data_IF_551323888340
#
_entry.id   IF_551323888340
#
_cell.length_a   1.000
_cell.length_b   1.000
_cell.length_c   1.000
_cell.angle_alpha   90.00
_cell.angle_beta   90.00
_cell.angle_gamma   90.00
#
_symmetry.space_group_name_H-M   'P 1'
#
loop_
_entity.id
_entity.type
_entity.pdbx_description
1 polymer ?
#
# COMPACT_ATOMS: atom_id res chain seq x y z
N UNK A 1 -10.76 14.51 3.34
CA UNK A 1 -9.77 15.16 3.96
C UNK A 1 -9.00 16.30 3.18
N UNK A 2 -7.57 16.75 4.08
CA UNK A 2 -6.56 17.64 4.05
C UNK A 2 -5.15 16.79 3.43
N UNK A 3 -4.56 17.00 3.05
CA UNK A 3 -3.51 16.30 3.04
C UNK A 3 -2.57 16.45 4.08
N UNK A 4 -1.83 15.20 4.86
CA UNK A 4 -1.67 15.28 6.10
C UNK A 4 -0.08 15.32 6.14
N UNK A 5 0.47 15.55 5.35
CA UNK A 5 1.68 15.93 4.80
C UNK A 5 2.27 16.84 3.48
N UNK A 6 2.93 17.59 3.80
CA UNK A 6 3.67 18.37 2.72
C UNK A 6 5.24 18.62 2.30
N UNK A 7 5.69 17.63 2.08
CA UNK A 7 6.88 17.54 1.82
C UNK A 7 7.66 17.69 0.53
N UNK A 8 8.27 18.08 -0.05
CA UNK A 8 9.67 17.75 -1.19
C UNK A 8 9.11 16.58 -1.59
N UNK A 9 9.43 16.45 -2.45
CA UNK A 9 9.12 14.88 -3.38
C UNK A 9 10.51 13.99 -3.03
N UNK A 10 11.76 15.06 -2.53
CA UNK A 10 13.32 14.48 -1.81
C UNK A 10 13.39 13.92 -0.90
N UNK A 11 12.38 14.68 0.15
CA UNK A 11 12.35 14.24 1.31
C UNK A 11 11.32 13.28 1.60
N UNK A 12 10.41 12.81 0.72
CA UNK A 12 9.60 11.67 0.83
C UNK A 12 9.96 10.72 0.29
N UNK A 13 10.81 10.71 -0.46
CA UNK A 13 11.50 9.59 -1.03
C UNK A 13 12.66 9.31 0.38
N UNK A 14 13.17 10.03 0.82
CA UNK A 14 14.40 9.85 2.03
C UNK A 14 12.75 9.07 3.24
N UNK A 15 11.97 9.77 3.42
CA UNK A 15 10.99 8.75 4.18
C UNK A 15 10.41 7.84 3.80
N UNK A 16 10.25 7.42 2.49
CA UNK A 16 9.86 5.92 2.16
C UNK A 16 11.30 4.75 2.28
N UNK A 17 12.64 5.39 1.69
CA UNK A 17 13.28 4.83 2.22
C UNK A 17 13.73 4.59 3.55
N UNK A 18 13.54 5.32 4.50
CA UNK A 18 13.96 4.76 6.24
C UNK A 18 12.68 4.01 6.35
N UNK A 19 11.59 4.18 5.76
CA UNK A 19 10.14 2.94 5.99
C UNK A 19 10.61 1.63 5.22
N UNK A 20 11.62 1.37 4.56
CA UNK A 20 11.89 0.08 3.86
C UNK A 20 11.08 -0.61 4.45
N UNK A 21 12.16 -1.63 5.32
CA UNK A 21 12.08 -2.45 5.64
C UNK A 21 10.21 -2.84 6.39
N UNK A 22 10.27 -1.51 7.04
CA UNK A 22 8.78 -1.37 7.95
C UNK A 22 7.67 -1.60 6.77
N UNK A 23 7.76 -1.03 5.79
CA UNK A 23 6.83 -1.10 4.70
C UNK A 23 6.70 -2.46 3.74
N UNK A 24 7.73 -2.92 3.53
CA UNK A 24 7.86 -4.29 3.03
C UNK A 24 7.34 -5.37 4.05
N UNK A 25 7.60 -5.39 5.13
CA UNK A 25 6.81 -6.07 6.43
C UNK A 25 5.25 -6.56 6.70
N UNK A 26 4.97 -4.40 6.30
CA UNK A 26 3.85 -4.69 6.52
C UNK A 26 3.22 -4.98 5.57
N UNK A 27 3.48 -4.80 4.16
CA UNK A 27 3.08 -5.11 3.22
C UNK A 27 2.83 -6.90 2.72
N UNK A 28 3.64 -7.77 2.78
CA UNK A 28 3.75 -9.00 3.03
C UNK A 28 2.77 -9.22 3.85
N UNK A 29 2.68 -8.83 5.37
CA UNK A 29 1.40 -9.20 6.02
C UNK A 29 0.07 -8.65 5.58
N UNK A 30 -0.24 -8.23 4.81
CA UNK A 30 -1.38 -8.36 3.46
C UNK A 30 -1.98 -9.23 2.92
N UNK A 31 -0.48 -10.30 2.39
CA UNK A 31 -0.70 -11.11 2.16
C UNK A 31 -0.56 -12.72 2.83
N UNK A 32 -1.11 -12.68 4.23
CA UNK A 32 -0.99 -13.74 5.50
C UNK A 32 -0.17 -14.35 5.32
N UNK A 33 1.57 -13.97 5.41
CA UNK A 33 3.04 -14.23 5.66
C UNK A 33 2.64 -14.18 7.09
N UNK A 34 3.53 -15.10 7.72
CA UNK A 34 3.34 -15.00 9.11
C UNK A 34 4.96 -15.41 9.49
N UNK A 35 5.34 -14.06 9.00
CA UNK A 35 6.81 -14.16 9.49
C UNK A 35 7.32 -12.64 10.25
N UNK A 36 8.44 -12.27 10.99
CA UNK A 36 8.87 -10.85 11.86
C UNK A 36 8.96 -10.39 11.02
N UNK A 37 9.20 -8.79 11.64
CA UNK A 37 9.77 -7.25 11.24
C UNK A 37 11.82 -8.22 11.36
N UNK A 38 11.89 -8.39 12.50
CA UNK A 38 13.64 -8.93 12.09
C UNK A 38 13.94 -10.04 11.31
N UNK A 39 12.61 -11.36 11.26
CA UNK A 39 13.15 -12.07 9.75
C UNK A 39 13.10 -11.87 8.36
N UNK A 40 11.85 -10.74 8.27
CA UNK A 40 12.15 -9.89 6.93
C UNK A 40 13.30 -9.28 7.03
N UNK A 41 13.73 -8.27 7.58
CA UNK A 41 15.24 -7.59 7.51
C UNK A 41 16.62 -8.78 7.17
N UNK A 42 16.00 -9.98 8.06
CA UNK A 42 17.25 -11.18 7.72
C UNK A 42 17.57 -11.18 6.09
N UNK A 43 16.67 -11.43 5.80
CA UNK A 43 15.86 -12.36 4.37
C UNK A 43 16.57 -10.83 3.51
N UNK A 44 15.83 -9.36 3.41
CA UNK A 44 16.07 -8.84 2.98
C UNK A 44 17.55 -8.35 2.68
N UNK A 45 18.41 -8.87 3.96
CA UNK A 45 20.17 -8.84 3.65
C UNK A 45 20.73 -10.03 3.46
N UNK A 46 19.83 -10.73 2.56
CA UNK A 46 19.95 -11.60 1.82
C UNK A 46 20.84 -13.07 2.92
N UNK A 47 20.24 -13.07 4.19
CA UNK A 47 20.54 -14.45 4.92
C UNK A 47 19.07 -14.95 5.75
N UNK A 48 19.77 -16.48 5.09
CA UNK A 48 18.19 -17.80 5.34
C UNK A 48 18.09 -17.49 6.91
N UNK A 49 16.51 -17.40 7.11
CA UNK A 49 16.06 -17.57 8.09
C UNK A 49 15.36 -19.02 8.55
N UNK A 50 16.02 -19.47 9.28
CA UNK A 50 15.00 -21.08 9.49
C UNK A 50 13.74 -21.02 10.27
N UNK A 51 12.98 -22.16 9.19
CA UNK A 51 11.58 -22.48 9.59
C UNK A 51 10.85 -21.33 8.81
N UNK A 52 11.05 -20.77 7.98
CA UNK A 52 10.80 -19.47 7.46
C UNK A 52 9.81 -20.28 6.08
N UNK A 53 8.87 -20.21 5.32
CA UNK A 53 8.36 -20.85 4.18
C UNK A 53 9.12 -20.28 3.49
N UNK A 54 9.28 -21.43 1.92
CA UNK A 54 9.68 -20.50 0.83
C UNK A 54 9.15 -19.25 -0.14
N UNK A 55 7.71 -19.58 -0.18
CA UNK A 55 6.16 -19.04 0.00
C UNK A 55 6.57 -17.67 0.83
N UNK A 56 6.68 -17.61 1.89
CA UNK A 56 6.69 -16.25 3.03
C UNK A 56 8.17 -15.36 2.44
N UNK A 57 9.37 -16.05 1.69
CA UNK A 57 10.22 -15.62 1.28
C UNK A 57 10.04 -15.13 -0.02
N UNK A 58 9.48 -15.88 -0.86
CA UNK A 58 8.85 -14.73 -2.55
C UNK A 58 7.91 -13.59 -2.02
N UNK A 59 6.80 -13.89 -1.00
CA UNK A 59 6.29 -12.85 -0.58
C UNK A 59 7.27 -11.47 -0.41
N UNK A 60 8.28 -11.30 0.29
CA UNK A 60 9.22 -10.54 0.84
C UNK A 60 10.11 -10.04 -0.10
N UNK A 61 10.51 -10.47 -0.85
CA UNK A 61 11.39 -10.70 -1.91
C UNK A 61 10.18 -9.85 -3.52
N UNK A 62 9.25 -10.36 -3.34
CA UNK A 62 7.68 -9.55 -3.97
C UNK A 62 7.84 -8.30 -4.04
N UNK A 63 7.37 -8.13 -2.63
CA UNK A 63 7.40 -7.16 -1.94
C UNK A 63 8.67 -5.52 -2.02
N UNK A 64 9.70 -6.45 -1.67
CA UNK A 64 10.82 -5.42 -2.26
C UNK A 64 10.79 -5.01 -3.56
N UNK A 65 10.85 -5.82 -4.71
CA UNK A 65 11.04 -5.95 -5.84
C UNK A 65 10.24 -4.68 -6.82
N UNK A 66 8.77 -4.86 -5.43
CA UNK A 66 7.59 -3.82 -6.02
C UNK A 66 8.03 -2.42 -5.30
N UNK A 67 8.04 -2.64 -4.21
CA UNK A 67 8.39 -0.97 -3.56
C UNK A 67 9.49 -0.29 -4.18
N UNK A 68 11.03 -1.12 -4.68
CA UNK A 68 12.06 -0.59 -5.35
C UNK A 68 11.28 0.02 -7.35
N UNK A 69 10.18 -1.03 -7.40
CA UNK A 69 10.05 -0.24 -8.77
C UNK A 69 8.84 1.17 -8.60
N UNK A 70 8.52 1.07 -7.37
CA UNK A 70 7.41 2.41 -7.16
C UNK A 70 8.85 3.49 -7.11
N UNK A 71 9.49 3.26 -5.81
CA UNK A 71 10.38 4.42 -5.88
C UNK A 71 11.28 4.80 -7.49
N UNK A 72 11.85 4.03 -7.96
CA UNK A 72 12.22 3.73 -9.30
C UNK A 72 11.64 5.00 -10.66
N UNK A 73 10.10 3.91 -10.37
CA UNK A 73 9.38 5.00 -11.46
C UNK A 73 8.06 5.79 -10.69
N UNK A 74 8.82 6.98 -9.62
CA UNK A 74 7.78 8.20 -9.01
C UNK A 74 7.74 8.82 -10.34
N UNK A 75 8.46 9.19 -11.23
CA UNK A 75 7.98 9.79 -12.38
C UNK A 75 6.73 9.65 -13.19
N UNK A 76 6.85 8.11 -13.70
CA UNK A 76 5.84 7.92 -14.70
C UNK A 76 4.66 8.07 -14.31
N UNK A 77 3.91 7.84 -15.33
CA UNK A 77 2.40 8.20 -15.30
C UNK A 77 1.75 6.97 -14.62
N UNK A 78 1.19 7.53 -14.08
CA UNK A 78 -0.07 6.52 -13.34
C UNK A 78 -0.98 5.91 -14.10
N UNK A 79 -1.45 4.81 -14.51
CA UNK A 79 -2.76 4.40 -14.89
C UNK A 79 -2.72 2.43 -14.95
N UNK A 80 -3.95 2.02 -14.92
CA UNK A 80 -4.18 0.96 -15.45
C UNK A 80 -2.89 0.06 -15.68
N UNK A 81 -1.86 0.20 -16.37
CA UNK A 81 -0.63 -0.60 -17.22
C UNK A 81 0.53 -0.12 -15.78
N UNK A 82 0.50 0.89 -15.24
CA UNK A 82 1.39 0.39 -13.83
C UNK A 82 0.96 -0.35 -13.02
N UNK A 83 -0.32 -0.07 -12.39
CA UNK A 83 -1.21 -0.89 -11.33
C UNK A 83 -0.97 -2.82 -12.15
N UNK A 84 -0.78 -3.11 -13.44
CA UNK A 84 -0.09 -4.21 -14.05
C UNK A 84 0.47 -4.49 -13.87
N UNK A 85 1.85 -3.36 -13.75
CA UNK A 85 3.24 -3.78 -13.86
C UNK A 85 3.80 -4.30 -12.17
N UNK A 86 2.94 -3.35 -11.17
CA UNK A 86 3.12 -3.59 -10.22
C UNK A 86 2.71 -4.62 -9.24
N UNK A 87 1.57 -5.37 -10.15
CA UNK A 87 0.82 -6.58 -9.68
C UNK A 87 1.96 -7.93 -10.13
N UNK A 88 2.54 -7.62 -11.13
CA UNK A 88 3.95 -8.36 -11.93
C UNK A 88 4.75 -8.58 -11.18
N UNK A 89 5.34 -7.44 -10.09
CA UNK A 89 6.19 -7.90 -8.87
C UNK A 89 5.31 -8.50 -8.02
N UNK A 90 4.24 -7.89 -7.38
CA UNK A 90 3.71 -8.58 -6.19
C UNK A 90 3.58 -10.12 -6.23
N UNK A 91 2.87 -10.23 -7.44
CA UNK A 91 2.18 -11.77 -7.47
C UNK A 91 3.32 -12.50 -8.25
N UNK A 92 4.04 -12.48 -8.35
CA UNK A 92 5.32 -13.23 -9.50
C UNK A 92 5.53 -14.36 -8.77
N UNK A 93 4.96 -15.66 -9.48
CA UNK A 93 5.23 -16.94 -9.06
C UNK A 93 4.09 -17.34 -7.55
N UNK A 94 3.42 -16.35 -7.44
CA UNK A 94 2.23 -16.60 -5.90
C UNK A 94 1.09 -16.78 -6.97
N UNK A 95 0.64 -16.53 -8.10
CA UNK A 95 -0.70 -16.68 -8.53
C UNK A 95 -0.80 -17.56 -10.10
N UNK A 96 -1.66 -17.43 -10.48
CA UNK A 96 -2.18 -18.57 -11.57
C UNK A 96 -1.48 -17.49 -13.15
N UNK A 97 -1.59 -16.35 -12.86
CA UNK A 97 -1.41 -15.19 -13.77
C UNK A 97 -0.60 -14.02 -12.84
N UNK A 98 -0.41 -13.15 -13.14
CA UNK A 98 0.05 -11.75 -12.67
C UNK A 98 0.90 -10.71 -13.56
N UNK A 99 -0.07 -9.42 -12.92
CA UNK A 99 0.44 -8.39 -14.21
C UNK A 99 -0.89 -8.34 -15.41
N UNK A 100 -1.90 -8.91 -15.15
CA UNK A 100 -3.05 -8.81 -16.11
C UNK A 100 -4.54 -9.10 -14.93
N UNK A 101 -5.41 -8.54 -15.93
CA UNK A 101 -6.64 -9.07 -15.29
C UNK A 101 -7.34 -10.01 -15.45
N UNK A 102 -7.64 -10.50 -14.03
CA UNK A 102 -7.76 -12.28 -14.33
C UNK A 102 -9.40 -12.00 -15.21
N UNK A 103 -9.83 -13.31 -15.60
CA UNK A 103 -10.82 -13.86 -16.37
C UNK A 103 -11.75 -14.52 -15.22
N UNK A 104 -11.66 -15.10 -14.30
CA UNK A 104 -12.44 -16.27 -13.59
C UNK A 104 -12.71 -15.10 -12.23
N UNK A 105 -13.73 -16.05 -11.80
CA UNK A 105 -13.88 -15.74 -9.92
C UNK A 105 -13.43 -16.17 -8.99
N UNK A 106 -13.13 -15.07 -7.71
CA UNK A 106 -12.26 -15.13 -6.99
C UNK A 106 -13.35 -14.79 -5.82
N UNK A 107 -12.77 -15.42 -5.00
CA UNK A 107 -13.42 -15.22 -3.06
C UNK A 107 -12.66 -14.45 -2.30
N UNK A 108 -12.71 -13.63 -0.98
CA UNK A 108 -12.09 -13.39 -0.27
C UNK A 108 -12.53 -13.69 0.86
N UNK A 109 -11.53 -14.08 1.71
CA UNK A 109 -11.61 -14.57 3.13
C UNK A 109 -12.12 -14.15 4.10
N UNK A 110 -13.28 -14.84 4.45
CA UNK A 110 -13.94 -13.57 5.77
C UNK A 110 -15.03 -12.53 5.44
N UNK A 111 -15.44 -12.71 3.75
CA UNK A 111 -16.72 -11.59 3.44
C UNK A 111 -17.58 -12.64 2.57
N UNK A 112 -18.94 -12.19 2.38
CA UNK A 112 -19.74 -12.84 1.53
C UNK A 112 -19.85 -12.24 0.32
N UNK A 113 -18.79 -11.09 0.22
CA UNK A 113 -18.64 -10.00 -1.31
C UNK A 113 -17.88 -10.94 -2.14
N UNK A 114 -18.90 -11.05 -3.61
CA UNK A 114 -18.27 -12.05 -4.48
C UNK A 114 -17.88 -10.72 -5.55
N UNK A 115 -16.76 -10.21 -5.40
CA UNK A 115 -15.97 -8.98 -6.37
C UNK A 115 -16.60 -9.95 -8.24
N UNK A 116 -16.83 -8.58 -8.67
CA UNK A 116 -17.01 -9.22 -10.47
C UNK A 116 -15.93 -9.39 -11.46
N UNK A 117 -16.17 -10.15 -11.94
CA UNK A 117 -14.73 -10.26 -12.81
C UNK A 117 -14.38 -9.17 -13.34
N UNK A 118 -13.71 -8.41 -13.60
CA UNK A 118 -13.11 -6.71 -13.84
C UNK A 118 -12.95 -6.83 -15.43
N UNK A 119 -13.60 -5.49 -15.77
CA UNK A 119 -13.84 -5.36 -17.15
C UNK A 119 -12.74 -4.32 -17.47
N UNK A 120 -12.02 -3.86 -18.18
CA UNK A 120 -10.75 -3.12 -18.08
C UNK A 120 -11.21 -1.57 -18.30
N UNK A 121 -12.43 -1.16 -19.68
CA UNK A 121 -13.45 0.11 -19.62
C UNK A 121 -13.47 0.73 -18.34
N UNK A 122 -14.34 -0.21 -17.23
CA UNK A 122 -14.75 -0.04 -16.09
C UNK A 122 -13.34 0.20 -15.18
N UNK A 123 -12.67 -0.40 -15.41
CA UNK A 123 -11.66 -0.19 -14.02
C UNK A 123 -11.03 0.76 -14.97
N UNK A 124 -10.50 1.32 -16.03
CA UNK A 124 -9.88 2.24 -16.24
C UNK A 124 -10.41 3.84 -15.90
N UNK A 125 -11.83 3.77 -16.02
CA UNK A 125 -12.98 4.88 -16.12
C UNK A 125 -12.38 5.16 -14.17
N UNK A 126 -12.71 3.91 -13.44
CA UNK A 126 -12.98 4.19 -11.56
C UNK A 126 -11.68 5.03 -11.46
N UNK A 127 -10.42 4.33 -12.06
CA UNK A 127 -9.49 5.12 -11.60
C UNK A 127 -9.00 6.39 -12.25
N UNK A 128 -9.67 6.81 -13.31
CA UNK A 128 -9.81 8.40 -13.49
C UNK A 128 -10.64 9.25 -13.25
N UNK A 129 -11.47 8.74 -12.76
CA UNK A 129 -12.72 9.40 -11.88
C UNK A 129 -12.23 9.53 -10.44
N UNK A 130 -11.45 8.55 -9.50
CA UNK A 130 -10.22 9.25 -8.68
C UNK A 130 -9.71 9.91 -9.10
N UNK A 131 -9.03 9.53 -10.16
CA UNK A 131 -7.77 10.70 -9.78
C UNK A 131 -7.79 12.06 -10.12
N UNK A 132 -9.05 12.56 -10.90
CA UNK A 132 -9.46 14.00 -11.36
C UNK A 132 -10.70 14.48 -10.76
N UNK A 133 -10.81 13.86 -9.34
CA UNK A 133 -11.94 14.31 -8.31
C UNK A 133 -11.17 15.48 -7.91
N UNK A 134 -11.98 16.71 -7.42
CA UNK A 134 -10.92 18.25 -6.88
C UNK A 134 -11.14 17.70 -5.49
N UNK A 135 -9.92 16.93 -4.83
CA UNK A 135 -9.77 16.32 -3.67
C UNK A 135 -8.53 16.28 -3.25
N UNK A 136 -8.03 16.37 -1.78
CA UNK A 136 -6.37 16.34 -1.69
C UNK A 136 -6.20 14.97 -2.37
N UNK A 137 -4.82 15.28 -2.12
CA UNK A 137 -3.94 13.77 -2.78
C UNK A 137 -3.67 12.74 -1.84
N UNK A 138 -3.71 12.93 -0.47
CA UNK A 138 -4.10 11.94 0.36
C UNK A 138 -4.81 11.33 0.12
N UNK A 139 -6.22 11.70 0.02
CA UNK A 139 -7.74 11.52 -0.31
C UNK A 139 -7.44 10.58 -1.19
N UNK A 140 -7.15 10.93 -2.20
CA UNK A 140 -7.60 10.41 -3.76
C UNK A 140 -6.37 8.65 -3.66
N UNK A 141 -5.15 9.08 -3.06
CA UNK A 141 -4.41 7.73 -2.96
C UNK A 141 -5.32 6.74 -1.29
N UNK A 142 -5.88 7.28 -0.61
CA UNK A 142 -7.15 5.96 -0.13
C UNK A 142 -7.91 5.67 -0.68
N UNK A 143 -9.08 7.00 -1.56
CA UNK A 143 -9.38 5.94 -1.90
C UNK A 143 -8.97 4.68 -3.55
N UNK A 144 -8.00 4.93 -3.92
CA UNK A 144 -7.33 4.48 -4.80
C UNK A 144 -6.99 3.22 -4.20
N UNK A 145 -6.43 3.01 -3.27
CA UNK A 145 -6.30 2.14 -2.58
C UNK A 145 -7.20 1.46 -2.11
N UNK A 146 -8.51 1.81 -1.60
CA UNK A 146 -9.88 0.92 -1.68
C UNK A 146 -10.55 0.54 -2.87
N UNK A 147 -10.45 1.56 -3.62
CA UNK A 147 -10.84 1.18 -5.12
C UNK A 147 -10.47 0.28 -5.70
N UNK A 148 -8.73 -0.29 -5.78
CA UNK A 148 -8.32 -1.58 -6.08
C UNK A 148 -8.59 -2.73 -5.51
N UNK A 149 -8.09 -2.32 -4.03
CA UNK A 149 -8.36 -3.91 -2.96
C UNK A 149 -10.05 -4.34 -3.27
N UNK A 150 -10.87 -3.74 -3.17
CA UNK A 150 -12.34 -3.72 -3.55
C UNK A 150 -12.57 -4.42 -4.82
N UNK A 151 -12.03 -3.74 -6.10
CA UNK A 151 -12.11 -4.14 -6.95
C UNK A 151 -11.62 -5.69 -7.39
N UNK A 152 -10.74 -6.22 -6.83
CA UNK A 152 -10.09 -7.39 -7.37
C UNK A 152 -9.66 -7.72 -8.45
N UNK A 153 -8.91 -6.94 -8.85
CA UNK A 153 -9.05 -6.89 -10.43
C UNK A 153 -7.37 -7.96 -11.06
N UNK A 154 -7.41 -9.02 -9.95
CA UNK A 154 -5.86 -9.75 -10.37
C UNK A 154 -6.71 -11.25 -9.34
N UNK A 155 -5.59 -12.08 -9.72
CA UNK A 155 -6.00 -13.34 -9.33
C UNK A 155 -5.50 -13.60 -7.74
N UNK A 156 -4.47 -12.86 -7.60
CA UNK A 156 -4.28 -12.77 -5.86
C UNK A 156 -3.14 -11.45 -5.85
N UNK A 157 -2.03 -10.84 -4.84
CA UNK A 157 -2.04 -9.87 -4.59
C UNK A 157 -2.77 -7.78 -4.37
N UNK A 158 -3.91 -8.50 -4.66
CA UNK A 158 -4.59 -7.68 -4.83
C UNK A 158 -4.53 -6.05 -3.61
N UNK A 159 -4.92 -6.61 -2.34
CA UNK A 159 -4.33 -5.75 -1.16
C UNK A 159 -2.77 -4.96 -1.24
N UNK A 160 -1.93 -5.73 -1.53
CA UNK A 160 -0.46 -5.50 -1.60
C UNK A 160 -0.37 -4.60 -2.46
N UNK A 161 -0.93 -4.80 -3.86
CA UNK A 161 -0.75 -3.85 -5.18
C UNK A 161 -1.80 -2.54 -5.01
N UNK A 162 -2.62 -2.33 -4.01
CA UNK A 162 -3.02 -1.29 -4.04
C UNK A 162 -2.67 -0.56 -3.03
N UNK A 163 -2.03 -1.08 -1.93
CA UNK A 163 -1.06 -0.06 -0.99
C UNK A 163 -0.18 0.51 -1.74
N UNK A 164 1.01 -0.25 -2.99
CA UNK A 164 1.76 -0.06 -3.59
C UNK A 164 1.32 1.15 -4.80
N UNK A 165 -0.01 0.73 -5.49
CA UNK A 165 -0.39 1.96 -5.79
C UNK A 165 -0.57 3.16 -5.53
N UNK A 166 -1.21 3.44 -4.00
CA UNK A 166 -1.63 4.53 -3.00
C UNK A 166 -0.22 5.08 -3.23
N UNK A 167 0.97 4.17 -2.65
CA UNK A 167 2.32 5.15 -2.27
C UNK A 167 2.61 5.84 -3.59
N UNK A 168 2.78 5.36 -4.29
CA UNK A 168 2.85 5.87 -5.93
C UNK A 168 2.44 7.62 -6.33
N UNK A 169 1.08 7.70 -5.70
CA UNK A 169 0.56 8.75 -5.54
C UNK A 169 0.96 9.47 -4.45
N UNK A 170 1.42 9.14 -3.10
CA UNK A 170 1.51 9.84 -2.13
C UNK A 170 3.29 10.22 -2.23
N UNK A 171 3.83 9.49 -2.64
CA UNK A 171 5.44 9.68 -2.86
C UNK A 171 5.79 11.09 -3.98
N UNK A 172 4.75 10.39 -5.48
CA UNK A 172 5.40 11.12 -6.05
C UNK A 172 5.00 13.21 -5.88
N UNK A 173 3.74 12.93 -5.17
CA UNK A 173 3.47 14.28 -5.10
C UNK A 173 3.54 14.74 -3.62
N UNK A 174 4.98 14.11 -2.70
CA UNK A 174 5.14 14.73 -1.10
C UNK A 174 3.84 14.73 -0.39
N UNK A 175 3.29 13.81 -0.55
CA UNK A 175 2.07 13.58 0.32
C UNK A 175 2.50 12.51 1.80
N UNK A 176 3.46 11.85 1.91
CA UNK A 176 3.89 10.59 3.23
C UNK A 176 3.87 9.88 2.67
N UNK A 177 3.79 8.82 3.19
CA UNK A 177 3.62 7.09 2.73
C UNK A 177 2.85 6.61 3.70
N UNK A 178 2.29 5.47 2.89
CA UNK A 178 1.18 4.23 3.26
C UNK A 178 1.45 3.19 4.19
N UNK A 179 1.68 3.05 5.51
CA UNK A 179 2.09 1.75 6.04
C UNK A 179 0.83 1.73 6.94
N UNK A 180 0.21 0.34 6.42
CA UNK A 180 -0.51 -0.30 7.98
C UNK A 180 0.31 -1.09 9.08
N UNK A 181 0.67 -0.45 10.06
CA UNK A 181 1.32 -0.53 11.14
C UNK A 181 0.48 -2.66 11.80
N UNK A 182 1.40 -3.34 12.18
CA UNK A 182 1.29 -4.62 12.37
C UNK A 182 0.21 -4.72 13.67
N UNK A 183 0.80 -3.90 14.17
CA UNK A 183 -0.16 -3.84 15.41
C UNK A 183 -2.15 -3.17 15.66
N UNK A 184 -2.57 -2.34 13.97
CA UNK A 184 -3.56 -1.92 14.22
C UNK A 184 -4.23 -3.21 12.98
N UNK A 185 -3.56 -3.91 12.63
CA UNK A 185 -3.35 -5.16 11.15
C UNK A 185 -5.14 -5.84 11.21
N UNK A 186 -5.35 -6.27 12.49
CA UNK A 186 -6.58 -6.91 13.38
C UNK A 186 -7.63 -5.57 12.78
N UNK A 187 -7.72 -4.42 13.36
CA UNK A 187 -8.58 -3.38 13.11
C UNK A 187 -8.83 -3.15 11.87
N UNK A 188 -8.06 -3.17 10.98
CA UNK A 188 -8.04 -3.07 9.53
C UNK A 188 -8.69 -3.82 8.96
N UNK A 189 -8.36 -5.13 9.26
CA UNK A 189 -8.90 -6.42 8.20
C UNK A 189 -10.54 -6.39 8.66
N UNK A 190 -10.61 -6.10 10.08
CA UNK A 190 -12.46 -5.62 10.09
C UNK A 190 -13.02 -4.71 9.22
N UNK A 191 -12.48 -3.56 9.47
CA UNK A 191 -12.86 -2.75 8.69
C UNK A 191 -12.90 -2.54 7.52
N UNK A 192 -11.53 -2.81 6.58
CA UNK A 192 -11.91 -3.86 5.10
C UNK A 192 -13.00 -4.49 4.66
N UNK A 193 -13.19 -5.58 5.42
CA UNK A 193 -14.18 -6.88 5.50
C UNK A 193 -15.34 -6.16 5.48
N UNK A 194 -16.02 -4.89 6.47
CA UNK A 194 -17.32 -4.49 6.49
C UNK A 194 -16.88 -3.49 5.24
N UNK A 195 -16.52 -2.77 4.55
CA UNK A 195 -16.00 -1.89 3.35
C UNK A 195 -16.46 -2.76 2.17
N UNK A 196 -15.58 -4.08 2.00
CA UNK A 196 -15.98 -5.02 0.74
C UNK A 196 -17.71 -5.23 0.67
N UNK A 197 -18.25 -5.51 2.00
CA UNK A 197 -19.60 -5.58 2.01
C UNK A 197 -20.55 -4.57 1.61
N UNK A 198 -20.13 -3.57 2.33
CA UNK A 198 -21.10 -2.34 2.26
C UNK A 198 -20.55 -1.06 1.51
N UNK A 199 -19.33 -1.19 0.53
CA UNK A 199 -18.75 0.06 -0.04
C UNK A 199 -19.23 1.08 0.20
N UNK A 200 -19.03 1.50 1.91
CA UNK A 200 -19.46 2.80 2.35
C UNK A 200 -17.49 3.00 3.04
N UNK A 201 -17.03 4.08 2.47
CA UNK A 201 -15.96 4.47 2.60
C UNK A 201 -15.27 5.18 3.82
N UNK A 202 -16.53 5.60 4.84
CA UNK A 202 -16.62 6.36 5.79
C UNK A 202 -15.70 6.32 6.84
N UNK A 203 -15.62 4.86 7.59
CA UNK A 203 -15.04 4.47 8.27
C UNK A 203 -13.55 4.21 8.37
N UNK A 204 -13.23 3.45 6.92
CA UNK A 204 -12.02 3.27 6.64
C UNK A 204 -10.85 4.10 6.05
N UNK A 205 -11.64 5.30 5.75
CA UNK A 205 -10.88 5.91 4.67
C UNK A 205 -10.07 6.85 6.22
N UNK A 206 -11.04 7.47 7.09
CA UNK A 206 -10.33 7.86 8.33
C UNK A 206 -9.42 7.05 9.09
N UNK A 207 -9.93 6.02 8.93
CA UNK A 207 -8.73 5.37 9.42
C UNK A 207 -7.83 5.17 9.22
N UNK A 208 -6.98 4.62 8.08
CA UNK A 208 -6.34 4.98 7.07
C UNK A 208 -5.72 6.41 7.21
N UNK A 209 -5.90 7.33 7.02
CA UNK A 209 -6.00 8.75 7.20
C UNK A 209 -5.27 9.03 8.45
N UNK A 210 -5.83 8.33 9.75
CA UNK A 210 -4.84 8.90 10.81
C UNK A 210 -4.18 7.82 11.43
N UNK A 211 -4.16 6.82 11.03
CA UNK A 211 -3.11 5.27 11.69
C UNK A 211 -2.23 5.43 10.42
N UNK A 212 -2.18 5.09 9.27
CA UNK A 212 -1.36 4.49 8.82
C UNK A 212 -0.54 5.63 7.36
N UNK A 213 -0.48 6.81 7.36
CA UNK A 213 -0.21 7.43 6.82
C UNK A 213 1.09 8.31 7.43
N UNK A 214 2.14 8.06 7.28
CA UNK A 214 3.70 8.27 7.74
C UNK A 214 4.03 9.68 6.97
N UNK A 215 5.05 10.72 7.47
CA UNK A 215 5.88 11.89 6.83
C UNK A 215 6.69 12.45 7.84
N UNK A 216 7.07 13.46 7.49
CA UNK A 216 7.86 13.92 8.77
C UNK A 216 6.90 15.10 9.39
N UNK A 217 7.03 15.48 9.98
CA UNK A 217 6.29 16.26 11.44
C UNK A 217 7.20 17.80 11.40
N UNK A 218 7.14 18.69 10.49
CA UNK A 218 8.10 20.04 11.21
C UNK A 218 7.56 20.42 12.28
N UNK A 219 6.10 20.67 12.90
CA UNK A 219 6.06 21.44 13.67
C UNK A 219 6.04 20.54 14.98
N UNK A 220 6.40 19.29 15.01
CA UNK A 220 6.83 18.32 16.25
C UNK A 220 8.24 18.78 16.55
N UNK A 221 9.25 18.76 15.60
CA UNK A 221 10.62 19.13 15.11
C UNK A 221 11.19 20.36 16.09
N UNK A 222 10.33 21.62 15.16
CA UNK A 222 10.71 22.62 15.67
C UNK A 222 10.15 22.93 17.38
N UNK A 223 8.90 22.37 18.06
CA UNK A 223 9.20 22.37 19.14
C UNK A 223 9.68 21.45 19.97
N UNK A 224 10.41 20.18 19.72
CA UNK A 224 11.17 19.30 20.66
C UNK A 224 12.84 20.15 20.59
N UNK A 225 13.24 21.14 19.53
CA UNK A 225 14.36 22.02 18.79
C UNK A 225 14.21 23.20 19.84
N UNK A 226 13.13 23.77 20.28
CA UNK A 226 12.57 24.67 21.25
C UNK A 226 12.72 24.46 22.63
N UNK A 227 12.23 23.01 23.30
CA UNK A 227 12.21 22.64 24.40
C UNK A 227 13.76 21.91 24.69
N UNK A 228 14.80 21.60 23.77
CA UNK A 228 16.05 21.49 24.21
C UNK A 228 17.07 22.59 24.65
N UNK A 229 16.62 24.15 23.78
CA UNK A 229 17.40 25.12 24.06
C UNK A 229 17.24 25.79 25.45
N UNK A 230 15.95 25.10 25.74
CA UNK A 230 15.62 25.87 27.11
C UNK A 230 16.04 24.71 28.77
N UNK A 231 16.74 24.13 28.71
CA UNK A 231 17.44 23.08 29.51
C UNK A 231 18.98 23.51 29.07
N UNK A 232 19.38 24.64 28.57
CA UNK A 232 20.63 24.51 28.71
C UNK A 232 20.66 26.06 29.30
#
# INVERSE_FOLDING_TARGET
MKDKYSLSRAENIFVAKKLFYEAIHCGAKLGDTNITLPETMTILNGVNVPNVTIDDIQTILNMRDAWRYVLKSVDDTFDLNYICSLNSYVSRNESIEWGVLRKGNVGIGGTNFKPKIPVESEIKNGIDDILTQDISVTDKAIKLFLFIARSQMFWDGNKRTSLLSANKILISQGKGVLVIPEKILNDFHIRLTDFYESNDYTKIDSFLYENCIHGIDYEQVEEQVENEEIDI
#
